data_IF_710210228971
#
_entry.id   IF_710210228971
#
_cell.length_a   1.000
_cell.length_b   1.000
_cell.length_c   1.000
_cell.angle_alpha   90.00
_cell.angle_beta   90.00
_cell.angle_gamma   90.00
#
_symmetry.space_group_name_H-M   'P 1'
#
loop_
_entity.id
_entity.type
_entity.pdbx_description
1 polymer ?
#
# COMPACT_ATOMS: atom_id res chain seq x y z
N UNK A 1 47.82 10.55 -24.86
CA UNK A 1 46.24 10.08 -24.75
C UNK A 1 45.69 10.70 -24.48
N UNK A 2 44.63 10.72 -24.91
CA UNK A 2 43.64 12.05 -24.25
C UNK A 2 42.00 11.80 -23.62
N UNK A 3 41.88 11.04 -22.35
CA UNK A 3 40.68 10.45 -22.39
C UNK A 3 39.41 11.11 -22.48
N UNK A 4 38.76 11.21 -23.53
CA UNK A 4 37.62 11.98 -23.87
C UNK A 4 36.93 11.02 -22.67
N UNK A 5 35.97 11.87 -21.59
CA UNK A 5 34.86 11.61 -21.01
C UNK A 5 33.42 11.59 -22.12
N UNK A 6 33.31 10.07 -22.33
CA UNK A 6 31.51 10.45 -22.11
C UNK A 6 30.92 11.09 -21.82
N UNK A 7 30.40 12.41 -22.15
CA UNK A 7 29.60 12.94 -21.53
C UNK A 7 28.07 11.90 -21.63
N UNK A 8 27.59 11.56 -20.68
CA UNK A 8 26.36 10.96 -20.37
C UNK A 8 24.99 12.20 -20.49
N UNK A 9 24.91 12.37 -21.77
CA UNK A 9 23.54 13.23 -21.46
C UNK A 9 22.06 12.40 -21.26
N UNK A 10 21.62 12.45 -19.85
CA UNK A 10 20.76 11.98 -19.56
C UNK A 10 19.60 11.63 -21.00
N UNK A 11 18.94 10.54 -21.22
CA UNK A 11 18.28 10.24 -22.48
C UNK A 11 16.90 11.24 -21.92
N UNK A 12 16.33 11.70 -22.29
CA UNK A 12 15.14 12.59 -22.61
C UNK A 12 14.41 11.73 -23.54
N UNK A 13 13.67 10.79 -22.72
CA UNK A 13 12.63 10.14 -23.91
C UNK A 13 11.50 10.86 -24.27
N UNK A 14 11.89 11.80 -25.35
CA UNK A 14 10.77 12.39 -26.45
C UNK A 14 9.82 11.01 -26.54
N UNK A 15 8.98 11.04 -26.67
CA UNK A 15 7.70 10.15 -26.68
C UNK A 15 7.18 11.27 -27.55
N UNK A 16 7.01 11.02 -28.70
CA UNK A 16 6.02 12.13 -29.79
C UNK A 16 4.83 12.02 -29.42
N UNK A 17 4.55 12.84 -28.53
CA UNK A 17 2.64 13.66 -28.45
C UNK A 17 2.19 13.29 -29.91
N UNK A 18 1.77 12.30 -30.38
CA UNK A 18 0.85 12.09 -31.84
C UNK A 18 -0.72 12.63 -31.03
N UNK A 19 -0.81 13.11 -31.00
CA UNK A 19 -2.21 13.79 -30.76
C UNK A 19 -3.50 12.14 -31.27
N UNK A 20 -3.64 11.50 -30.81
CA UNK A 20 -4.88 10.64 -30.48
C UNK A 20 -5.60 10.75 -29.20
N UNK A 21 -6.73 11.02 -29.17
CA UNK A 21 -7.30 11.65 -28.27
C UNK A 21 -7.53 9.91 -27.20
N UNK A 22 -6.38 9.98 -25.88
CA UNK A 22 -6.52 8.63 -24.77
C UNK A 22 -7.80 8.62 -23.88
N UNK A 23 -8.80 8.29 -25.11
CA UNK A 23 -9.81 7.74 -24.09
C UNK A 23 -9.10 7.75 -22.87
N UNK A 24 -9.49 8.13 -21.78
CA UNK A 24 -9.09 8.14 -20.61
C UNK A 24 -10.02 6.68 -20.18
N UNK A 25 -9.09 5.55 -20.08
CA UNK A 25 -10.44 4.37 -19.46
C UNK A 25 -10.28 4.19 -18.11
N UNK A 26 -11.28 4.40 -17.81
CA UNK A 26 -11.65 4.42 -16.27
C UNK A 26 -11.27 3.25 -15.50
N UNK A 27 -10.66 3.21 -14.79
CA UNK A 27 -10.16 1.63 -14.26
C UNK A 27 -11.37 0.97 -13.64
N UNK A 28 -10.99 -0.77 -14.71
CA UNK A 28 -12.54 -1.55 -14.11
C UNK A 28 -12.00 -2.48 -12.94
N UNK A 29 -13.11 -2.49 -11.89
CA UNK A 29 -12.91 -3.48 -11.14
C UNK A 29 -11.96 -4.73 -11.11
N UNK A 30 -12.53 -5.40 -12.43
CA UNK A 30 -11.89 -6.93 -13.01
C UNK A 30 -10.41 -6.24 -12.38
N UNK A 31 -9.47 -5.21 -13.30
CA UNK A 31 -8.50 -5.01 -13.25
C UNK A 31 -7.90 -4.56 -12.06
N UNK A 32 -8.66 -4.02 -11.09
CA UNK A 32 -8.37 -4.00 -9.10
C UNK A 32 -8.28 -5.15 -8.75
N UNK A 33 -8.85 -6.12 -9.06
CA UNK A 33 -9.21 -7.73 -8.37
C UNK A 33 -8.06 -8.23 -8.87
N UNK A 34 -7.76 -8.01 -10.08
CA UNK A 34 -6.44 -8.97 -10.80
C UNK A 34 -5.20 -8.46 -10.10
N UNK A 35 -4.83 -6.78 -9.98
CA UNK A 35 -3.96 -5.99 -9.26
C UNK A 35 -3.89 -6.61 -7.55
N UNK A 36 -5.03 -7.00 -7.18
CA UNK A 36 -5.26 -7.62 -5.84
C UNK A 36 -4.63 -9.22 -5.09
N UNK A 37 -5.06 -9.85 -6.76
CA UNK A 37 -4.45 -11.18 -6.60
C UNK A 37 -2.71 -11.20 -7.07
N UNK A 38 -2.36 -10.44 -8.02
CA UNK A 38 -1.23 -10.37 -7.70
C UNK A 38 -0.41 -9.53 -6.59
N UNK A 39 -0.93 -8.92 -6.00
CA UNK A 39 -0.43 -8.30 -4.63
C UNK A 39 -0.27 -9.74 -3.72
N UNK A 40 -1.22 -10.20 -3.61
CA UNK A 40 -0.83 -11.87 -2.94
C UNK A 40 0.28 -12.64 -3.45
N UNK A 41 0.36 -12.95 -4.78
CA UNK A 41 1.47 -13.15 -5.38
C UNK A 41 2.92 -12.46 -5.53
N UNK A 42 2.97 -11.24 -5.15
CA UNK A 42 4.06 -10.18 -4.94
C UNK A 42 4.71 -9.99 -6.29
N UNK A 43 3.55 -9.77 -7.11
CA UNK A 43 3.58 -9.53 -8.88
C UNK A 43 3.64 -8.44 -8.86
N UNK A 44 4.12 -7.16 -9.47
CA UNK A 44 3.89 -5.79 -9.86
C UNK A 44 2.55 -5.51 -10.12
N UNK A 45 1.90 -4.46 -10.19
CA UNK A 45 0.96 -3.81 -10.94
C UNK A 45 1.27 -2.09 -11.43
N UNK A 46 0.40 -2.38 -12.88
CA UNK A 46 0.66 -1.08 -13.61
C UNK A 46 -0.20 0.36 -12.57
N UNK A 47 0.75 0.83 -12.10
CA UNK A 47 0.06 2.01 -11.38
C UNK A 47 -0.27 2.97 -12.56
N UNK A 48 0.57 3.40 -13.82
CA UNK A 48 -0.09 4.03 -14.90
C UNK A 48 -1.51 3.81 -15.09
N UNK A 49 -2.65 2.06 -14.97
CA UNK A 49 -3.49 2.55 -15.11
C UNK A 49 -4.79 3.35 -13.83
N UNK A 50 -4.10 3.65 -12.81
CA UNK A 50 -4.99 4.10 -11.88
C UNK A 50 -5.05 6.00 -11.70
N UNK A 51 -6.06 5.85 -12.39
CA UNK A 51 -6.22 7.91 -12.78
C UNK A 51 -7.04 7.81 -11.61
N UNK A 52 -7.95 7.30 -10.69
CA UNK A 52 -9.16 8.14 -10.20
C UNK A 52 -8.58 7.40 -8.29
N UNK A 53 -8.88 8.00 -7.44
CA UNK A 53 -8.79 8.15 -6.36
C UNK A 53 -10.35 7.23 -5.64
N UNK A 54 -11.53 7.15 -6.30
CA UNK A 54 -12.15 6.99 -5.41
C UNK A 54 -12.70 5.22 -5.48
N UNK A 55 -12.44 4.62 -7.13
CA UNK A 55 -12.74 3.50 -6.88
C UNK A 55 -11.74 2.40 -6.29
N UNK A 56 -10.35 2.66 -6.56
CA UNK A 56 -9.31 1.90 -5.64
C UNK A 56 -9.77 2.13 -3.89
N UNK A 57 -10.33 3.17 -3.68
CA UNK A 57 -10.49 3.13 -2.21
C UNK A 57 -11.59 2.65 -1.92
N UNK A 58 -12.90 2.41 -2.73
CA UNK A 58 -14.12 1.55 -2.64
C UNK A 58 -13.91 0.33 -2.38
N UNK A 59 -12.99 -0.34 -3.56
CA UNK A 59 -12.38 -1.83 -3.59
C UNK A 59 -11.73 -2.25 -2.47
N UNK A 60 -10.76 -1.61 -2.26
CA UNK A 60 -9.58 -1.90 -1.40
C UNK A 60 -10.60 -2.15 0.40
N UNK A 61 -11.54 -1.03 0.36
CA UNK A 61 -12.39 -1.05 1.93
C UNK A 61 -13.62 -2.03 1.73
N UNK A 62 -13.92 -2.42 0.52
CA UNK A 62 -14.86 -3.82 0.55
C UNK A 62 -14.37 -4.86 0.42
N UNK A 63 -12.73 -4.90 0.28
CA UNK A 63 -12.28 -6.55 0.17
C UNK A 63 -11.67 -6.86 2.00
N UNK A 64 -11.05 -5.50 2.20
CA UNK A 64 -10.32 -5.03 3.64
C UNK A 64 -11.64 -5.16 4.69
N UNK A 65 -12.43 -4.20 4.45
CA UNK A 65 -13.88 -4.65 5.28
C UNK A 65 -14.13 -5.76 5.52
N UNK A 66 -14.54 -6.43 4.43
CA UNK A 66 -14.97 -8.13 4.83
C UNK A 66 -13.99 -8.87 5.21
N UNK A 67 -12.92 -8.91 5.11
CA UNK A 67 -11.53 -9.37 5.60
C UNK A 67 -11.83 -9.63 7.16
N UNK A 68 -11.16 -7.87 7.63
CA UNK A 68 -11.67 -8.10 8.89
C UNK A 68 -13.09 -8.47 9.71
N UNK A 69 -13.89 -7.56 9.44
CA UNK A 69 -15.30 -7.90 9.67
C UNK A 69 -15.36 -9.85 10.31
N UNK A 70 -14.96 -10.87 9.30
CA UNK A 70 -14.54 -12.21 9.18
C UNK A 70 -13.75 -12.41 10.35
N UNK A 71 -12.64 -11.87 10.23
CA UNK A 71 -11.53 -11.82 11.87
C UNK A 71 -11.90 -11.49 13.03
N UNK A 72 -13.12 -10.40 12.76
CA UNK A 72 -13.41 -9.99 14.45
C UNK A 72 -15.04 -10.86 14.78
N UNK A 73 -15.46 -11.87 13.60
CA UNK A 73 -16.41 -12.99 13.65
C UNK A 73 -15.84 -13.58 14.55
N UNK A 74 -14.60 -14.15 13.72
CA UNK A 74 -14.32 -15.52 14.48
C UNK A 74 -13.68 -15.27 16.01
N UNK A 75 -13.13 -13.82 16.00
CA UNK A 75 -12.46 -13.73 17.49
C UNK A 75 -13.93 -13.52 18.64
N UNK A 76 -14.55 -13.07 17.85
CA UNK A 76 -16.11 -13.18 19.02
C UNK A 76 -16.53 -14.17 18.90
N UNK A 77 -16.56 -15.07 18.27
CA UNK A 77 -17.42 -16.53 18.26
C UNK A 77 -16.06 -17.47 19.19
N UNK A 78 -15.06 -17.61 18.99
CA UNK A 78 -13.80 -17.77 19.84
C UNK A 78 -14.23 -17.50 21.48
N UNK A 79 -14.43 -16.21 21.45
CA UNK A 79 -14.49 -15.72 23.06
C UNK A 79 -15.83 -16.26 23.46
N UNK A 80 -16.74 -16.76 23.03
CA UNK A 80 -18.08 -17.30 23.09
C UNK A 80 -19.20 -15.68 23.77
N UNK A 81 -18.58 -15.08 23.00
CA UNK A 81 -19.41 -13.35 23.93
C UNK A 81 -19.57 -12.42 22.33
N UNK A 82 -20.38 -13.13 21.45
CA UNK A 82 -21.10 -12.93 19.99
C UNK A 82 -21.44 -11.62 20.19
N UNK A 83 -21.28 -10.19 20.06
CA UNK A 83 -21.55 -8.67 19.86
C UNK A 83 -21.02 -8.28 18.64
N UNK A 84 -22.21 -8.85 17.89
CA UNK A 84 -22.02 -7.79 16.52
C UNK A 84 -22.33 -6.62 16.51
N UNK A 85 -22.68 -5.86 17.52
CA UNK A 85 -22.11 -4.13 17.34
C UNK A 85 -20.97 -3.94 17.44
N UNK A 86 -20.12 -4.47 18.52
CA UNK A 86 -18.75 -4.36 18.70
C UNK A 86 -18.21 -4.87 17.00
N UNK A 87 -17.96 -6.00 16.36
CA UNK A 87 -17.74 -6.13 15.31
C UNK A 87 -18.01 -5.06 14.76
N UNK A 88 -19.50 -4.54 14.19
CA UNK A 88 -19.16 -4.04 13.14
C UNK A 88 -18.11 -2.64 13.50
N UNK A 89 -18.34 -1.64 14.32
CA UNK A 89 -17.71 -0.61 15.03
C UNK A 89 -16.31 -0.97 14.76
N UNK A 90 -15.80 -1.97 15.34
CA UNK A 90 -14.76 -2.44 15.26
C UNK A 90 -14.06 -2.69 13.51
N UNK A 91 -14.70 -2.99 12.89
CA UNK A 91 -14.53 -3.20 11.43
C UNK A 91 -14.82 -1.98 11.18
N UNK A 92 -15.61 -0.91 10.97
CA UNK A 92 -15.85 0.58 10.41
C UNK A 92 -14.81 1.43 10.65
N UNK A 93 -14.48 1.51 12.11
CA UNK A 93 -13.10 2.34 12.54
C UNK A 93 -11.63 1.43 11.83
N UNK A 94 -11.38 0.48 11.77
CA UNK A 94 -10.28 -0.17 11.28
C UNK A 94 -9.85 0.13 9.66
N UNK A 95 -11.30 0.19 8.95
CA UNK A 95 -11.48 0.87 7.53
C UNK A 95 -11.69 2.42 7.33
N UNK A 96 -11.79 2.64 8.30
CA UNK A 96 -11.75 4.13 7.98
C UNK A 96 -10.32 4.71 8.54
N UNK A 97 -9.60 3.77 9.73
CA UNK A 97 -7.98 4.11 9.71
C UNK A 97 -7.01 3.58 8.80
N UNK A 98 -7.47 2.57 7.94
CA UNK A 98 -6.29 2.26 6.77
C UNK A 98 -6.57 3.22 5.39
N UNK A 99 -7.79 3.95 5.46
CA UNK A 99 -8.19 4.79 4.19
C UNK A 99 -7.37 5.97 5.08
N UNK A 100 -7.54 6.40 6.02
CA UNK A 100 -6.35 8.08 6.53
C UNK A 100 -5.28 7.56 6.60
N UNK A 101 -4.44 6.24 6.66
CA UNK A 101 -2.96 6.17 6.42
C UNK A 101 -2.75 5.78 5.46
N UNK A 102 -3.51 5.12 3.93
CA UNK A 102 -2.71 5.35 2.93
C UNK A 102 -2.88 6.32 1.96
N UNK A 103 -4.29 7.40 2.70
CA UNK A 103 -4.84 8.57 1.67
C UNK A 103 -3.00 9.18 2.51
N UNK A 104 -3.07 9.49 3.53
CA UNK A 104 -1.98 10.39 4.37
C UNK A 104 0.09 9.72 3.43
N UNK A 105 -0.07 8.90 3.81
CA UNK A 105 1.22 7.80 3.38
C UNK A 105 0.94 8.23 1.84
N UNK A 106 0.20 8.20 1.14
CA UNK A 106 0.60 7.69 -0.26
C UNK A 106 0.73 9.31 -1.04
N UNK A 107 0.13 10.11 -0.25
CA UNK A 107 0.42 11.93 -0.59
C UNK A 107 1.76 11.92 0.05
N UNK A 108 2.18 11.45 1.15
CA UNK A 108 3.55 12.01 1.82
C UNK A 108 4.59 11.09 1.12
N UNK A 109 4.56 10.03 0.28
CA UNK A 109 5.89 9.38 -0.19
C UNK A 109 5.64 9.58 -1.82
N UNK A 110 4.34 10.65 -2.49
CA UNK A 110 4.49 10.94 -3.72
C UNK A 110 5.01 12.68 -3.44
N UNK A 111 5.17 13.31 -2.30
CA UNK A 111 5.74 14.11 -2.23
C UNK A 111 7.31 14.33 -2.17
N UNK A 112 7.41 13.25 -1.03
CA UNK A 112 9.09 12.64 -0.95
C UNK A 112 10.22 12.61 -2.52
N UNK A 113 9.23 11.44 -3.02
CA UNK A 113 9.57 11.28 -4.33
C UNK A 113 9.55 12.16 -6.06
N UNK A 114 9.26 13.19 -5.43
CA UNK A 114 9.16 14.41 -6.43
C UNK A 114 8.34 14.01 -7.47
N UNK A 115 7.79 13.08 -7.62
CA UNK A 115 7.43 12.05 -8.80
C UNK A 115 5.99 12.69 -9.54
N UNK A 116 6.04 14.30 -9.01
CA UNK A 116 4.70 14.87 -9.58
C UNK A 116 4.13 14.65 -10.92
N UNK A 117 5.03 14.53 -12.10
CA UNK A 117 4.68 14.74 -13.24
C UNK A 117 4.74 13.55 -14.24
N UNK A 118 4.72 12.44 -13.43
CA UNK A 118 4.71 11.02 -13.95
C UNK A 118 3.27 9.95 -13.63
N UNK A 119 2.99 10.37 -12.28
CA UNK A 119 1.99 9.13 -12.00
C UNK A 119 1.06 10.02 -11.26
N UNK A 120 -0.10 9.35 -11.08
CA UNK A 120 -1.72 10.04 -10.98
C UNK A 120 -1.40 9.66 -8.88
N UNK A 121 -2.06 10.76 -7.99
CA UNK A 121 -1.76 10.84 -6.62
C UNK A 121 -3.04 9.41 -6.30
N UNK A 122 -3.83 8.93 -6.87
CA UNK A 122 -4.23 7.97 -6.77
C UNK A 122 -3.64 6.48 -6.86
N UNK A 123 -2.43 6.66 -7.98
CA UNK A 123 -1.87 5.30 -7.73
C UNK A 123 -1.32 5.10 -6.36
N UNK A 124 -0.49 5.81 -5.77
CA UNK A 124 0.60 6.44 -4.78
C UNK A 124 -0.46 5.61 -3.36
N UNK A 125 -1.87 6.41 -3.75
CA UNK A 125 -2.32 5.89 -2.23
C UNK A 125 -2.88 4.48 -2.46
N UNK A 126 -3.45 4.04 -3.53
CA UNK A 126 -3.68 2.57 -4.20
C UNK A 126 -2.67 1.56 -3.48
N UNK A 127 -1.51 1.62 -3.62
CA UNK A 127 -0.59 0.67 -3.69
C UNK A 127 -0.12 0.78 -1.96
N UNK A 128 -0.23 2.14 -0.85
CA UNK A 128 -0.42 1.94 0.21
C UNK A 128 -1.19 1.48 1.16
N UNK A 129 -2.61 1.60 0.37
CA UNK A 129 -3.80 0.69 0.65
C UNK A 129 -3.53 -0.95 0.39
N UNK A 130 -3.26 -1.02 -0.40
CA UNK A 130 -2.88 -2.93 -0.80
C UNK A 130 -1.56 -3.38 -0.35
N UNK A 131 -0.81 -2.49 0.15
CA UNK A 131 0.47 -3.25 1.16
C UNK A 131 -0.06 -3.28 2.58
N UNK A 132 -1.34 -3.08 2.70
CA UNK A 132 -1.99 -3.20 4.17
C UNK A 132 -2.52 -4.87 4.00
N UNK A 133 -2.54 -5.48 3.03
CA UNK A 133 -3.69 -6.72 2.61
C UNK A 133 -3.61 -7.76 3.44
N UNK A 134 -2.47 -7.76 3.82
CA UNK A 134 -1.86 -9.21 4.97
C UNK A 134 -2.33 -9.05 6.67
N UNK A 135 -2.32 -7.59 6.89
CA UNK A 135 -2.91 -7.47 8.08
C UNK A 135 -4.09 -7.89 8.58
N UNK A 136 -5.07 -8.43 8.33
CA UNK A 136 -6.04 -9.35 9.30
C UNK A 136 -5.74 -10.69 8.99
N UNK A 137 -4.94 -11.26 8.38
CA UNK A 137 -4.35 -12.41 8.83
C UNK A 137 -3.48 -12.07 9.61
N UNK A 138 -2.48 -10.96 9.55
CA UNK A 138 -1.69 -11.08 10.76
C UNK A 138 -1.99 -10.71 12.00
N UNK A 139 -3.26 -10.56 11.75
CA UNK A 139 -3.41 -9.82 13.07
C UNK A 139 -4.42 -10.76 14.20
N UNK A 140 -5.25 -11.57 13.18
CA UNK A 140 -5.75 -12.82 13.58
C UNK A 140 -4.24 -14.07 14.17
N UNK A 141 -3.59 -13.70 13.11
CA UNK A 141 -2.70 -14.99 13.64
C UNK A 141 -1.71 -14.13 15.04
N UNK A 142 -1.42 -13.14 15.29
CA UNK A 142 -1.12 -12.31 16.58
C UNK A 142 -2.06 -12.85 17.65
N UNK A 143 -3.56 -12.85 17.71
CA UNK A 143 -4.15 -12.65 18.36
C UNK A 143 -3.80 -14.27 19.44
N UNK A 144 -4.14 -15.47 18.30
CA UNK A 144 -3.58 -16.84 18.44
C UNK A 144 -2.26 -17.18 18.93
N UNK A 145 -1.07 -15.97 18.80
CA UNK A 145 0.02 -16.33 19.39
C UNK A 145 0.86 -15.17 19.77
N UNK A 146 0.23 -14.35 21.14
CA UNK A 146 0.22 -13.64 21.45
C UNK A 146 2.05 -13.17 21.90
N UNK A 147 2.54 -14.37 22.16
CA UNK A 147 3.95 -14.10 22.44
C UNK A 147 4.54 -13.96 21.10
N UNK A 148 4.05 -14.50 20.01
CA UNK A 148 5.17 -14.15 18.93
C UNK A 148 4.40 -12.95 18.12
N UNK A 149 2.90 -12.37 18.72
CA UNK A 149 2.90 -10.45 18.06
C UNK A 149 3.28 -9.84 17.42
N UNK A 150 4.05 -9.19 18.14
CA UNK A 150 5.54 -7.97 17.66
C UNK A 150 6.14 -8.57 16.33
N UNK A 151 6.48 -10.25 16.21
CA UNK A 151 7.64 -10.69 15.13
C UNK A 151 6.38 -10.83 14.12
N UNK A 152 5.14 -11.47 14.35
CA UNK A 152 4.19 -11.32 13.34
C UNK A 152 3.96 -10.30 12.51
N UNK A 153 3.43 -8.89 13.58
CA UNK A 153 3.12 -7.73 12.88
C UNK A 153 4.97 -7.09 11.93
N UNK A 154 6.12 -7.55 12.91
CA UNK A 154 7.12 -6.96 11.92
C UNK A 154 7.50 -7.76 10.61
N UNK A 155 7.13 -8.85 10.61
CA UNK A 155 6.95 -9.61 8.95
C UNK A 155 5.95 -9.04 8.45
N UNK A 156 4.34 -8.56 8.66
CA UNK A 156 3.70 -8.06 7.95
C UNK A 156 4.10 -6.54 7.46
N UNK A 157 5.25 -5.71 8.37
CA UNK A 157 5.86 -4.47 8.18
C UNK A 157 6.42 -4.50 7.26
N UNK A 158 7.32 -5.63 7.00
CA UNK A 158 8.19 -5.94 6.08
C UNK A 158 7.46 -6.12 4.65
N UNK A 159 6.49 -6.89 4.91
CA UNK A 159 5.79 -7.62 3.14
C UNK A 159 5.33 -6.13 2.97
N UNK A 160 4.99 -4.86 3.20
CA UNK A 160 3.82 -3.91 3.31
C UNK A 160 5.33 -2.71 2.81
N UNK A 161 6.66 -2.80 3.48
CA UNK A 161 7.60 -2.25 3.00
C UNK A 161 7.72 -2.68 1.55
N UNK A 162 8.14 -4.13 1.18
CA UNK A 162 8.31 -4.74 -0.42
C UNK A 162 7.34 -4.45 -1.00
N UNK A 163 5.58 -4.19 -0.84
CA UNK A 163 5.08 -4.15 -1.63
C UNK A 163 5.34 -2.76 -2.44
N UNK A 164 5.56 -1.41 -1.10
CA UNK A 164 5.80 -0.35 -1.65
C UNK A 164 6.97 -0.07 -2.43
N UNK A 165 7.88 -0.44 -1.88
CA UNK A 165 9.16 -0.67 -2.59
C UNK A 165 9.15 -1.13 -4.11
N UNK A 166 8.30 -2.22 -4.41
CA UNK A 166 8.41 -3.12 -5.89
C UNK A 166 7.68 -2.43 -6.93
N UNK A 167 6.44 -1.55 -6.02
CA UNK A 167 5.40 -1.50 -6.94
C UNK A 167 6.34 0.74 -7.20
N UNK A 168 6.19 0.98 -5.91
CA UNK A 168 6.81 2.33 -5.73
C UNK A 168 8.24 3.21 -6.69
N UNK A 169 8.95 2.28 -6.33
CA UNK A 169 10.50 2.77 -6.35
C UNK A 169 11.14 1.55 -7.37
N UNK A 170 10.89 0.76 -7.77
CA UNK A 170 11.40 -0.39 -8.62
C UNK A 170 12.11 0.35 -9.62
N UNK A 171 11.57 1.15 -10.28
CA UNK A 171 12.26 2.29 -11.75
C UNK A 171 12.27 3.24 -11.37
N UNK A 172 12.35 3.95 -9.74
CA UNK A 172 12.94 5.48 -9.35
C UNK A 172 14.23 5.17 -9.24
N UNK A 173 14.84 6.40 -10.14
CA UNK A 173 16.10 6.66 -9.36
C UNK A 173 16.25 8.03 -8.65
N UNK A 174 16.75 7.43 -7.72
CA UNK A 174 17.24 8.39 -6.63
C UNK A 174 18.08 9.05 -7.04
N UNK A 175 18.24 10.75 -6.27
CA UNK A 175 19.67 11.15 -6.83
C UNK A 175 20.96 10.97 -6.41
N UNK A 176 20.84 10.13 -4.98
CA UNK A 176 22.12 9.97 -4.18
C UNK A 176 21.50 8.55 -3.37
N UNK A 177 22.80 7.73 -3.03
CA UNK A 177 22.19 7.29 -1.78
C UNK A 177 21.82 7.13 -0.72
N UNK A 178 22.33 8.26 -0.39
CA UNK A 178 21.41 9.07 1.06
C UNK A 178 20.15 9.14 0.86
N UNK A 179 19.77 9.55 0.04
CA UNK A 179 17.72 10.36 0.05
C UNK A 179 16.93 8.98 -0.34
N UNK A 180 17.89 7.70 -1.21
CA UNK A 180 17.46 6.43 -0.91
C UNK A 180 17.14 5.31 0.68
N UNK A 181 18.04 5.95 0.96
CA UNK A 181 18.18 5.59 2.43
C UNK A 181 17.39 6.36 3.46
N UNK A 182 17.20 7.34 3.66
CA UNK A 182 16.47 8.13 4.29
C UNK A 182 14.81 8.08 4.06
N UNK A 183 14.73 7.70 2.65
CA UNK A 183 13.23 7.60 2.35
C UNK A 183 12.67 6.08 2.96
N UNK A 184 13.69 4.70 2.53
CA UNK A 184 13.51 3.68 2.84
C UNK A 184 13.33 3.51 4.62
N UNK A 185 14.23 4.18 5.57
CA UNK A 185 13.88 4.19 7.08
C UNK A 185 12.73 4.82 7.26
N UNK A 186 12.30 6.57 6.29
CA UNK A 186 10.88 6.76 6.97
C UNK A 186 9.40 5.71 6.73
N UNK A 187 9.70 5.37 5.49
CA UNK A 187 9.04 4.04 5.09
C UNK A 187 8.59 3.41 5.89
N UNK A 188 9.64 2.35 6.47
CA UNK A 188 9.68 1.49 7.18
C UNK A 188 9.37 1.82 8.84
N UNK A 189 9.34 3.28 9.01
CA UNK A 189 9.12 3.36 10.57
C UNK A 189 7.37 3.75 10.45
N UNK A 190 7.15 4.60 9.60
CA UNK A 190 5.73 4.54 9.49
C UNK A 190 4.86 3.68 9.18
N UNK A 191 5.05 2.71 8.36
CA UNK A 191 4.69 0.83 8.23
C UNK A 191 4.31 0.58 10.14
N UNK A 192 5.56 0.60 10.48
CA UNK A 192 5.84 -0.34 11.39
C UNK A 192 5.13 0.36 12.81
N UNK A 193 5.08 1.83 12.97
CA UNK A 193 4.60 2.13 14.09
C UNK A 193 2.77 1.97 13.70
N UNK A 194 2.41 2.07 12.21
CA UNK A 194 0.86 2.20 12.13
C UNK A 194 0.10 0.18 12.03
N UNK A 195 1.03 -0.61 12.34
CA UNK A 195 1.17 -1.76 12.09
C UNK A 195 1.28 -2.02 13.79
N UNK A 196 2.45 -1.66 14.40
CA UNK A 196 2.24 -2.71 15.53
C UNK A 196 1.66 -1.79 16.46
N UNK A 197 0.97 -0.57 17.08
CA UNK A 197 0.78 0.55 17.33
C UNK A 197 -0.72 0.34 17.29
N UNK A 198 -1.04 1.79 15.64
CA UNK A 198 -2.07 1.86 15.47
C UNK A 198 -3.56 1.15 15.23
N UNK A 199 -3.09 -0.04 14.41
CA UNK A 199 -4.13 -0.92 13.75
C UNK A 199 -4.27 -1.77 14.83
N UNK A 200 -3.41 -2.35 15.81
CA UNK A 200 -3.65 -3.39 16.42
C UNK A 200 -4.64 -2.56 17.88
N UNK A 201 -4.16 -1.23 18.23
CA UNK A 201 -5.27 -0.54 19.28
C UNK A 201 -6.77 -0.59 18.75
N UNK A 202 -7.06 -0.81 17.93
CA UNK A 202 -8.62 -0.62 16.90
C UNK A 202 -8.84 -2.01 17.17
N UNK A 203 -8.08 -3.08 16.98
CA UNK A 203 -8.22 -4.22 16.88
C UNK A 203 -8.53 -5.16 17.85
N UNK A 204 -7.77 -4.79 18.66
CA UNK A 204 -7.60 -5.25 20.22
C UNK A 204 -8.93 -4.95 21.20
#
# INVERSE_FOLDING_TARGET
MVVQSKNVTPRRSSISLSNNSQIKEDVRVSDLFNDYLKTFAVHRINMLKINTIIKPIIFFSSLFGMSMFGMFCIKEVVSKNLNLINVIIKTISSVIVCILFGCGTGIFFKWLLEKSRDTHTGSYIYVCLLSLIYSPVTLLLSWFFPQASNIINFVNAMFSTFIIEYNLIYDYQFLDSRSSFVFRILELIIIWIFLLVILPSIAY
#
